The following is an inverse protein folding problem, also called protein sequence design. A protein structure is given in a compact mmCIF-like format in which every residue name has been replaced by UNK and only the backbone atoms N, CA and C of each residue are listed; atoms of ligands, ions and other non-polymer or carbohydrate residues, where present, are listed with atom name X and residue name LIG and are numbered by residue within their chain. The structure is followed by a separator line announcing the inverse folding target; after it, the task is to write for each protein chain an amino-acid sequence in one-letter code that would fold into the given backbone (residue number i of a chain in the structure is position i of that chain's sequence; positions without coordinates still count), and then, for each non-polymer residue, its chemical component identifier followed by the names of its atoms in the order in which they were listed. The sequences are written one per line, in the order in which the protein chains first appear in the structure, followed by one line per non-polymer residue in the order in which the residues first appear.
data_IF_360448419589
#
_entry.id   IF_360448419589
#
_cell.length_a   1.000
_cell.length_b   1.000
_cell.length_c   1.000
_cell.angle_alpha   90.00
_cell.angle_beta   90.00
_cell.angle_gamma   90.00
#
_symmetry.space_group_name_H-M   'P 1'
#
loop_
_entity.id
_entity.type
_entity.pdbx_description
1 polymer ?
#
# COMPACT_ATOMS: atom_id res chain seq x y z
N UNK A 1 -14.83 -6.98 18.28
CA UNK A 1 -14.24 -7.76 17.02
C UNK A 1 -13.13 -7.30 17.25
N UNK A 2 -12.56 -8.79 17.27
CA UNK A 2 -11.25 -8.90 17.95
C UNK A 2 -10.23 -9.19 15.91
N UNK A 3 -8.81 -8.04 16.44
CA UNK A 3 -8.21 -7.54 15.44
C UNK A 3 -7.72 -8.92 15.00
N UNK A 4 -7.25 -9.15 13.83
CA UNK A 4 -6.85 -10.81 13.25
C UNK A 4 -5.44 -10.72 13.38
N UNK A 5 -5.12 -9.80 13.12
CA UNK A 5 -3.27 -9.44 13.41
C UNK A 5 -2.57 -7.80 11.93
N UNK A 6 -1.76 -7.28 12.76
CA UNK A 6 -1.05 -6.86 12.23
C UNK A 6 -0.05 -6.44 11.28
N UNK A 7 -0.42 -6.55 9.97
CA UNK A 7 0.13 -6.64 8.27
C UNK A 7 1.21 -4.98 7.93
N UNK A 8 2.37 -5.88 7.71
CA UNK A 8 3.65 -5.33 7.12
C UNK A 8 3.42 -5.31 5.61
N UNK A 9 3.48 -5.21 4.23
CA UNK A 9 3.69 -4.65 3.35
C UNK A 9 4.99 -3.42 2.85
N UNK A 10 5.98 -4.27 2.27
CA UNK A 10 7.54 -3.67 1.64
C UNK A 10 6.81 -3.65 0.32
N UNK A 11 6.98 -2.69 -0.33
CA UNK A 11 7.18 -2.53 -2.28
C UNK A 11 8.03 -1.65 -2.51
N UNK A 12 8.83 -2.01 -3.54
CA UNK A 12 9.51 -1.13 -4.29
C UNK A 12 8.90 -0.91 -5.68
N UNK A 13 8.81 0.34 -6.15
CA UNK A 13 8.15 0.74 -7.34
C UNK A 13 9.35 1.53 -8.57
N UNK A 14 9.43 1.55 -9.25
CA UNK A 14 10.49 1.80 -10.07
C UNK A 14 10.06 2.28 -11.59
N UNK A 15 10.53 3.48 -12.57
CA UNK A 15 10.58 2.96 -13.60
C UNK A 15 11.02 1.72 -14.59
N UNK A 16 10.41 1.22 -15.40
CA UNK A 16 10.99 0.21 -15.99
C UNK A 16 12.09 0.50 -17.25
N UNK A 17 12.17 1.85 -17.91
CA UNK A 17 12.82 2.40 -18.34
C UNK A 17 14.37 2.89 -18.21
N UNK A 18 14.47 3.82 -16.77
CA UNK A 18 15.15 4.38 -16.31
C UNK A 18 15.80 3.93 -14.88
N UNK A 19 14.84 2.93 -14.05
CA UNK A 19 15.39 2.77 -13.23
C UNK A 19 15.02 4.16 -11.77
N UNK A 20 14.85 4.95 -12.27
CA UNK A 20 14.35 6.27 -11.62
C UNK A 20 13.29 5.41 -10.41
N UNK A 21 13.41 6.06 -8.99
CA UNK A 21 12.70 5.98 -8.13
C UNK A 21 11.00 6.48 -8.40
N UNK A 22 9.62 5.68 -8.33
CA UNK A 22 8.73 6.09 -8.09
C UNK A 22 8.57 6.74 -6.73
N UNK A 23 7.66 8.18 -6.27
CA UNK A 23 7.73 8.43 -5.05
C UNK A 23 6.19 9.12 -5.59
N UNK A 24 5.39 9.58 -4.64
CA UNK A 24 4.55 10.21 -4.17
C UNK A 24 3.26 9.05 -4.44
N UNK A 25 3.54 7.95 -4.70
CA UNK A 25 2.57 7.16 -5.12
C UNK A 25 1.28 6.78 -3.55
N UNK A 26 0.11 6.70 -4.46
CA UNK A 26 -1.01 6.77 -3.08
C UNK A 26 -1.25 5.15 -2.86
N UNK A 27 -1.73 4.96 -1.57
CA UNK A 27 -2.16 3.49 -1.72
C UNK A 27 -3.13 3.31 -0.22
N UNK A 28 -3.88 2.23 -0.85
CA UNK A 28 -5.40 2.26 0.06
C UNK A 28 -5.44 0.73 -0.22
N UNK A 29 -5.80 0.32 1.14
CA UNK A 29 -6.21 -1.01 1.35
C UNK A 29 -7.63 -1.44 1.57
N UNK A 30 -8.32 -2.26 0.95
CA UNK A 30 -9.83 -2.73 0.71
C UNK A 30 -10.21 -3.76 1.82
N UNK A 31 -11.05 -3.58 2.54
CA UNK A 31 -11.83 -5.46 2.72
C UNK A 31 -12.69 -6.12 1.65
N UNK A 32 -12.77 -6.97 1.56
CA UNK A 32 -14.09 -7.68 0.28
C UNK A 32 -15.06 -7.33 -0.25
N UNK A 33 -15.63 -6.31 1.13
CA UNK A 33 -16.79 -6.13 1.25
C UNK A 33 -16.86 -4.58 0.62
N UNK A 34 -15.92 -4.01 0.03
CA UNK A 34 -15.83 -2.93 -0.20
C UNK A 34 -15.43 -1.58 0.63
N UNK A 35 -15.15 -1.92 1.62
CA UNK A 35 -14.96 -0.97 3.12
C UNK A 35 -13.02 -0.67 3.06
N UNK A 36 -12.53 0.46 2.77
CA UNK A 36 -11.34 0.77 3.40
C UNK A 36 -10.81 0.73 4.25
N UNK A 37 -9.91 -0.18 4.43
CA UNK A 37 -8.99 -0.14 6.07
C UNK A 37 -8.09 1.19 5.88
N UNK A 38 -7.85 1.75 7.33
CA UNK A 38 -6.48 2.68 7.83
C UNK A 38 -5.30 2.12 7.49
N UNK A 39 -4.84 2.94 6.65
CA UNK A 39 -3.33 2.40 6.70
C UNK A 39 -1.98 3.62 6.68
N UNK A 40 -1.29 2.84 7.64
CA UNK A 40 0.06 4.02 7.59
C UNK A 40 0.75 3.68 6.35
N UNK A 41 1.40 4.99 5.87
CA UNK A 41 1.87 4.51 4.55
C UNK A 41 3.20 5.75 4.83
N UNK A 42 4.84 4.65 4.44
CA UNK A 42 5.70 5.56 4.40
C UNK A 42 6.03 5.35 3.45
N UNK A 43 6.54 6.25 2.46
CA UNK A 43 7.18 7.04 1.46
C UNK A 43 8.79 7.23 1.69
N UNK A 44 9.65 6.26 1.63
CA UNK A 44 11.11 6.31 1.76
C UNK A 44 11.58 7.91 1.05
N UNK A 45 10.89 7.78 -0.17
CA UNK A 45 11.40 8.66 -1.61
C UNK A 45 12.18 7.79 -2.37
N UNK A 46 12.46 6.65 -2.26
CA UNK A 46 13.55 6.41 -2.80
C UNK A 46 13.06 4.87 -3.95
N UNK A 47 11.69 5.03 -4.20
CA UNK A 47 10.91 4.08 -4.77
C UNK A 47 10.76 2.53 -3.20
N UNK A 48 10.95 2.88 -2.22
CA UNK A 48 10.31 1.75 -1.29
C UNK A 48 8.96 2.57 -0.35
N UNK A 49 8.11 1.96 -0.53
CA UNK A 49 7.01 2.14 0.25
C UNK A 49 7.19 1.33 1.24
N UNK A 50 6.62 1.16 2.68
CA UNK A 50 6.30 1.08 3.70
C UNK A 50 4.83 1.27 4.42
N UNK A 51 3.69 -0.19 4.15
CA UNK A 51 2.26 -0.13 4.03
C UNK A 51 1.91 -0.84 5.45
N UNK A 52 1.57 -0.46 6.51
CA UNK A 52 0.98 -0.92 7.70
C UNK A 52 -0.58 -0.82 8.22
N UNK A 53 -1.08 -1.63 8.51
CA UNK A 53 -2.70 -1.94 8.25
C UNK A 53 -2.81 -2.79 9.60
N UNK A 54 -3.97 -2.96 10.19
CA UNK A 54 -4.43 -3.90 11.16
C UNK A 54 -5.80 -4.60 10.17
N UNK A 55 -5.90 -5.95 10.53
CA UNK A 55 -7.24 -6.52 10.24
C UNK A 55 -8.13 -6.64 11.20
N UNK A 56 -9.44 -5.85 10.96
CA UNK A 56 -10.36 -5.99 11.70
C UNK A 56 -11.15 -7.45 11.86
N UNK A 57 -11.11 -7.90 10.86
CA UNK A 57 -11.61 -9.79 10.44
C UNK A 57 -10.98 -10.59 9.65
N UNK A 58 -11.10 -11.62 9.69
CA UNK A 58 -10.34 -13.00 9.04
C UNK A 58 -11.61 -12.34 7.23
N UNK A 59 -10.86 -12.55 6.35
CA UNK A 59 -11.41 -12.65 4.98
C UNK A 59 -9.90 -12.12 3.73
N UNK A 60 -10.66 -11.65 2.79
CA UNK A 60 -9.93 -11.35 1.84
C UNK A 60 -9.52 -9.76 1.99
N UNK A 61 -8.36 -9.09 1.63
CA UNK A 61 -8.24 -7.86 1.39
C UNK A 61 -7.85 -7.49 0.19
N UNK A 62 -8.21 -6.34 -0.38
CA UNK A 62 -7.24 -6.02 -1.56
C UNK A 62 -6.35 -5.20 -1.34
N UNK A 63 -4.92 -4.77 -2.00
CA UNK A 63 -4.60 -3.77 -2.16
C UNK A 63 -3.90 -2.89 -3.53
N UNK A 64 -4.35 -1.75 -3.08
CA UNK A 64 -4.09 -1.23 -4.82
C UNK A 64 -3.04 0.34 -4.31
N UNK A 65 -2.19 0.39 -5.19
CA UNK A 65 -1.76 1.41 -5.12
C UNK A 65 -1.64 2.15 -6.57
N UNK A 66 -2.00 3.55 -6.51
CA UNK A 66 -1.69 4.49 -7.71
C UNK A 66 -0.74 5.48 -8.10
N UNK A 67 0.07 5.03 -8.70
CA UNK A 67 0.87 6.00 -9.82
C UNK A 67 1.03 6.69 -10.52
N UNK A 68 0.93 8.36 -10.14
CA UNK A 68 0.30 9.35 -11.05
C UNK A 68 1.53 9.52 -12.07
N UNK A 69 1.77 9.34 -13.01
CA UNK A 69 2.58 9.90 -13.90
C UNK A 69 2.80 11.25 -13.98
N UNK A 70 4.08 11.79 -13.19
CA UNK A 70 4.73 13.03 -13.90
C UNK A 70 5.28 13.00 -15.31
N UNK A 71 4.48 13.13 -16.24
CA UNK A 71 5.18 14.02 -17.60
C UNK A 71 6.27 14.42 -17.76
#
# INVERSE_FOLDING_TARGET
MESVGRVKVAVNVSRSDTGFPVVGASVNVYYSNGSQIEASVLDYRNGTYLVVFTLPSEGRYDFAMTVEGAA
#
